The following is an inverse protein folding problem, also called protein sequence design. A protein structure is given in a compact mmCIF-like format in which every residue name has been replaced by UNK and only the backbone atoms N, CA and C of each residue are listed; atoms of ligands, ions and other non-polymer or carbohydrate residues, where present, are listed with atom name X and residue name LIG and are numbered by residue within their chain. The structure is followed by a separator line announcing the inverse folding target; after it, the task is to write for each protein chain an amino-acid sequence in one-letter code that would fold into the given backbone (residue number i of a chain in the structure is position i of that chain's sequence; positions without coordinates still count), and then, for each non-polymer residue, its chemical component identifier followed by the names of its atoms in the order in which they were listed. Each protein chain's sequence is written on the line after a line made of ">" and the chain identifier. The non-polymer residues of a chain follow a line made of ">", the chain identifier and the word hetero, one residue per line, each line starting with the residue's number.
data_IF_304420525078
#
_entry.id   IF_304420525078
#
_cell.length_a   1.000
_cell.length_b   1.000
_cell.length_c   1.000
_cell.angle_alpha   90.00
_cell.angle_beta   90.00
_cell.angle_gamma   90.00
#
_symmetry.space_group_name_H-M   'P 1'
#
loop_
_entity.id
_entity.type
_entity.pdbx_description
1 polymer ?
#
# COMPACT_ATOMS: atom_id res chain seq x y z
N UNK A 1 -10.42 -13.77 6.95
CA UNK A 1 -9.77 -12.59 5.85
C UNK A 1 -10.34 -11.28 5.51
N UNK A 2 -9.75 -10.63 5.45
CA UNK A 2 -10.46 -8.85 5.75
C UNK A 2 -10.40 -8.50 4.20
N UNK A 3 -11.36 -8.01 3.77
CA UNK A 3 -11.36 -7.31 2.43
C UNK A 3 -11.18 -5.30 3.05
N UNK A 4 -10.28 -5.07 2.16
CA UNK A 4 -9.74 -3.29 2.23
C UNK A 4 -10.57 -2.64 0.81
N UNK A 5 -10.87 -1.50 1.32
CA UNK A 5 -11.27 -0.63 -0.08
C UNK A 5 -10.76 0.37 -0.20
N UNK A 6 -10.08 0.43 -1.65
CA UNK A 6 -9.14 1.48 -2.27
C UNK A 6 -10.13 2.36 -2.98
N UNK A 7 -9.16 3.17 -3.46
CA UNK A 7 -9.90 4.75 -3.64
C UNK A 7 -10.52 4.75 -5.39
N UNK A 8 -10.27 3.55 -5.71
CA UNK A 8 -11.06 3.19 -6.93
C UNK A 8 -12.34 2.54 -6.59
N UNK A 9 -12.53 2.15 -5.66
CA UNK A 9 -13.70 1.03 -4.80
C UNK A 9 -13.45 -0.58 -4.75
N UNK A 10 -12.19 -0.92 -5.44
CA UNK A 10 -12.39 -1.77 -5.38
C UNK A 10 -11.46 -2.56 -4.24
N UNK A 11 -12.04 -4.06 -3.83
CA UNK A 11 -12.40 -5.11 -2.95
C UNK A 11 -10.66 -5.59 -2.97
N UNK A 12 -10.05 -4.85 -1.90
CA UNK A 12 -8.42 -5.40 -1.79
C UNK A 12 -8.23 -6.18 -0.61
N UNK A 13 -8.05 -7.62 -0.37
CA UNK A 13 -7.79 -9.06 -0.18
C UNK A 13 -6.28 -8.72 0.86
N UNK A 14 -6.80 -9.00 2.06
CA UNK A 14 -5.37 -9.01 3.11
C UNK A 14 -5.73 -10.26 3.67
N UNK A 15 -4.95 -11.52 3.62
CA UNK A 15 -4.91 -12.96 4.17
C UNK A 15 -4.44 -12.55 5.35
N UNK A 16 -4.29 -13.33 6.29
CA UNK A 16 -3.58 -13.37 7.79
C UNK A 16 -2.36 -13.70 7.78
N UNK A 17 -1.99 -14.82 6.72
CA UNK A 17 -0.88 -14.87 6.51
C UNK A 17 0.33 -14.12 6.25
N UNK A 18 -0.37 -13.11 5.23
CA UNK A 18 0.22 -11.63 4.07
C UNK A 18 0.05 -10.79 5.33
N UNK A 19 -0.17 -10.48 6.03
CA UNK A 19 -0.34 -9.69 7.28
C UNK A 19 0.99 -10.53 8.25
N UNK A 20 0.83 -11.63 8.42
CA UNK A 20 2.08 -12.34 9.34
C UNK A 20 3.60 -11.97 8.70
N UNK A 21 3.50 -12.34 7.13
CA UNK A 21 4.78 -12.14 6.55
C UNK A 21 5.01 -10.53 6.34
N UNK A 22 3.78 -9.92 6.41
CA UNK A 22 4.15 -8.11 6.81
C UNK A 22 5.12 -7.93 8.05
N UNK A 23 4.31 -8.07 8.82
CA UNK A 23 5.00 -7.75 10.38
C UNK A 23 6.17 -8.21 10.52
N UNK A 24 6.71 -9.82 9.94
CA UNK A 24 8.04 -10.63 10.12
C UNK A 24 8.74 -9.57 9.15
N UNK A 25 8.51 -9.31 7.92
CA UNK A 25 9.16 -9.14 7.22
C UNK A 25 9.66 -7.40 7.29
N UNK A 26 8.64 -6.36 8.13
CA UNK A 26 8.91 -5.46 8.19
C UNK A 26 7.85 -5.24 9.74
N UNK A 27 8.75 -5.12 10.55
CA UNK A 27 8.33 -4.82 11.87
C UNK A 27 7.85 -3.29 12.31
N UNK A 28 7.71 -2.90 12.05
CA UNK A 28 7.39 -1.58 12.16
C UNK A 28 5.71 -1.18 11.41
N UNK A 29 5.48 -2.56 10.59
CA UNK A 29 4.15 -1.99 10.04
C UNK A 29 3.09 -2.75 11.23
N UNK A 30 3.34 -3.36 12.27
CA UNK A 30 2.64 -4.19 13.64
C UNK A 30 1.73 -3.18 13.84
N UNK A 31 0.37 -3.05 14.09
CA UNK A 31 -0.62 -2.36 14.50
C UNK A 31 -1.08 -1.43 13.21
N UNK A 32 -0.15 -1.49 11.87
CA UNK A 32 -0.56 -0.06 11.16
C UNK A 32 -1.56 -0.76 10.22
N UNK A 33 -2.04 -1.28 10.21
CA UNK A 33 -3.54 -2.01 9.21
C UNK A 33 -4.22 -0.40 9.54
N UNK A 34 -4.60 -0.38 9.98
CA UNK A 34 -5.60 1.41 10.10
C UNK A 34 -4.92 1.92 8.89
N UNK A 35 -3.72 2.45 9.17
CA UNK A 35 -3.29 3.52 8.15
C UNK A 35 -2.83 2.51 6.43
N UNK A 36 -2.70 1.24 6.95
CA UNK A 36 -2.74 0.94 5.03
C UNK A 36 -4.36 1.03 4.53
N UNK A 37 -5.20 1.08 5.32
CA UNK A 37 -6.43 1.20 4.78
C UNK A 37 -6.87 2.83 4.84
N UNK A 38 -6.06 3.55 5.54
CA UNK A 38 -6.06 4.98 4.82
C UNK A 38 -5.58 5.72 3.55
N UNK A 39 -4.29 4.22 3.66
CA UNK A 39 -3.29 4.61 2.21
C UNK A 39 -4.03 4.06 0.82
N UNK A 40 -4.79 2.93 0.90
CA UNK A 40 -5.49 2.40 -0.14
C UNK A 40 -6.93 3.53 -0.47
N UNK A 41 -7.60 4.10 0.59
CA UNK A 41 -8.87 4.73 0.70
C UNK A 41 -8.47 6.21 -0.16
N UNK A 42 -7.59 6.66 0.33
CA UNK A 42 -6.98 8.01 0.25
C UNK A 42 -5.53 7.95 0.10
N UNK A 43 -5.04 7.79 -0.98
CA UNK A 43 -3.62 7.75 -1.19
C UNK A 43 -3.39 9.44 -1.77
N UNK A 44 -2.09 9.92 -1.66
CA UNK A 44 -1.27 10.69 -2.07
C UNK A 44 -1.12 10.27 -3.84
N UNK A 45 -0.66 9.09 -4.00
CA UNK A 45 0.44 9.19 -5.15
C UNK A 45 0.02 7.40 -5.19
N UNK A 46 -0.38 7.24 -6.64
CA UNK A 46 -0.44 5.26 -7.18
C UNK A 46 0.38 5.64 -7.95
N UNK A 47 1.39 4.91 -8.22
CA UNK A 47 2.38 4.58 -9.46
C UNK A 47 2.18 2.99 -9.47
N UNK A 48 2.34 2.54 -10.71
CA UNK A 48 2.53 1.25 -11.70
C UNK A 48 3.78 0.89 -11.41
N UNK A 49 4.32 -0.09 -11.16
CA UNK A 49 5.59 -0.94 -10.88
C UNK A 49 6.23 -0.68 -12.10
N UNK A 50 7.40 -0.20 -12.53
CA UNK A 50 7.94 -0.62 -14.08
C UNK A 50 8.62 -2.04 -14.51
N UNK A 51 8.29 -3.02 -13.45
CA UNK A 51 9.07 -4.52 -13.47
C UNK A 51 7.93 -5.48 -13.81
N UNK A 52 6.74 -4.84 -13.27
CA UNK A 52 5.27 -5.74 -13.15
C UNK A 52 4.30 -4.96 -13.51
N UNK A 53 3.51 -4.70 -14.26
CA UNK A 53 1.91 -4.01 -14.81
C UNK A 53 0.89 -4.07 -13.89
N UNK A 54 0.84 -5.26 -13.34
CA UNK A 54 -0.01 -5.98 -12.80
C UNK A 54 0.20 -5.32 -11.01
N UNK A 55 1.14 -4.65 -10.71
CA UNK A 55 1.63 -4.10 -9.48
C UNK A 55 1.35 -2.64 -9.20
N UNK A 56 0.49 -2.10 -8.60
CA UNK A 56 -0.13 -0.79 -7.95
C UNK A 56 0.72 -0.19 -6.74
N UNK A 57 2.02 0.80 -6.50
CA UNK A 57 1.99 1.34 -5.58
C UNK A 57 1.29 2.45 -4.77
N UNK A 58 0.79 2.30 -3.66
CA UNK A 58 -0.25 3.21 -3.17
C UNK A 58 0.83 4.47 -2.19
N UNK A 59 1.06 5.49 -1.87
CA UNK A 59 1.76 6.04 -1.43
C UNK A 59 0.99 7.26 -0.93
N UNK A 60 0.96 7.00 0.51
CA UNK A 60 0.34 7.82 1.57
C UNK A 60 1.52 8.67 2.38
N UNK A 61 1.64 9.98 2.25
CA UNK A 61 2.19 10.89 3.38
C UNK A 61 1.77 10.91 4.80
N UNK A 62 2.70 10.49 5.54
CA UNK A 62 2.17 10.62 7.03
C UNK A 62 3.18 11.66 7.40
N UNK A 63 3.15 12.65 8.43
CA UNK A 63 3.46 13.37 9.38
C UNK A 63 3.88 13.30 10.25
N UNK A 64 3.35 11.78 10.82
CA UNK A 64 3.74 11.85 12.47
C UNK A 64 3.41 9.72 11.91
N UNK A 65 4.82 9.38 12.15
CA UNK A 65 4.86 7.58 11.84
C UNK A 65 5.73 7.53 13.09
N UNK A 66 5.63 6.32 13.89
CA UNK A 66 6.44 6.10 14.89
C UNK A 66 7.74 6.57 14.67
N UNK A 67 7.95 6.46 13.75
CA UNK A 67 9.41 6.24 13.09
C UNK A 67 9.96 7.88 12.52
N UNK A 68 9.16 8.65 12.10
CA UNK A 68 9.25 10.20 12.05
C UNK A 68 7.88 10.26 10.59
N UNK A 69 8.53 11.45 9.87
CA UNK A 69 7.60 11.94 8.82
C UNK A 69 8.13 11.33 7.40
N UNK A 70 7.55 10.18 6.98
CA UNK A 70 7.79 9.10 6.15
C UNK A 70 6.44 8.48 5.46
N UNK A 71 6.43 8.41 4.35
CA UNK A 71 5.49 7.75 3.11
C UNK A 71 4.88 6.33 3.73
N UNK A 72 3.80 5.93 3.76
CA UNK A 72 3.43 4.28 3.76
C UNK A 72 3.61 4.29 2.32
N UNK A 73 4.11 3.13 1.84
CA UNK A 73 4.05 2.23 0.42
C UNK A 73 3.30 1.12 0.70
N UNK A 74 2.07 1.02 0.03
CA UNK A 74 1.64 0.16 -0.04
C UNK A 74 1.53 -1.04 -1.56
N UNK A 75 1.50 -2.23 -1.39
CA UNK A 75 1.99 -2.49 -2.75
C UNK A 75 1.06 -3.81 -3.12
N UNK A 76 0.24 -3.21 -4.17
CA UNK A 76 -1.05 -4.45 -4.48
C UNK A 76 -0.71 -4.96 -5.76
N UNK A 77 -1.48 -6.45 -5.49
CA UNK A 77 -1.30 -7.02 -6.95
C UNK A 77 -2.46 -7.07 -7.30
N UNK A 78 -2.82 -6.14 -8.79
CA UNK A 78 -3.82 -6.18 -9.38
C UNK A 78 -4.29 -7.24 -10.71
N UNK A 79 -4.61 -8.22 -10.38
CA UNK A 79 -5.40 -9.37 -11.00
C UNK A 79 -6.56 -8.53 -11.67
N UNK A 80 -6.74 -9.48 -12.92
CA UNK A 80 -8.15 -9.43 -13.99
C UNK A 80 -9.49 -9.18 -12.54
N UNK A 81 -9.20 -10.16 -11.92
CA UNK A 81 -10.08 -10.32 -10.80
C UNK A 81 -10.20 -10.49 -9.26
N UNK A 82 -8.63 -10.45 -9.17
CA UNK A 82 -8.32 -10.61 -7.96
C UNK A 82 -7.47 -9.42 -7.30
N UNK A 83 -7.52 -8.68 -6.17
CA UNK A 83 -6.97 -7.42 -5.83
C UNK A 83 -6.41 -8.16 -4.98
N UNK A 84 -4.93 -7.95 -4.13
CA UNK A 84 -4.39 -8.53 -3.26
C UNK A 84 -3.37 -7.83 -2.25
N UNK A 85 -2.75 -7.32 -1.38
CA UNK A 85 -1.63 -6.79 -0.50
C UNK A 85 -0.38 -7.77 -0.75
N UNK A 86 0.94 -7.52 -1.82
CA UNK A 86 2.00 -8.28 -1.41
C UNK A 86 2.05 -8.19 -0.42
N UNK A 87 2.82 -6.50 -0.42
CA UNK A 87 3.47 -6.02 0.71
C UNK A 87 3.18 -4.28 1.13
N UNK A 88 4.01 -3.87 2.25
CA UNK A 88 3.81 -2.03 2.87
C UNK A 88 4.35 -2.55 3.57
N UNK A 89 5.43 -1.07 3.98
CA UNK A 89 6.38 -0.77 4.40
C UNK A 89 6.70 0.91 4.31
N UNK A 90 6.88 1.90 5.43
CA UNK A 90 7.59 2.91 5.29
C UNK A 90 8.95 3.40 4.30
N UNK A 91 9.22 4.39 3.76
CA UNK A 91 9.45 5.00 2.80
C UNK A 91 9.74 6.78 2.83
N UNK A 92 11.04 6.93 2.64
CA UNK A 92 11.30 8.63 2.41
C UNK A 92 10.90 9.17 1.47
N UNK A 93 10.92 8.09 0.18
CA UNK A 93 11.31 8.39 -1.32
C UNK A 93 9.90 7.35 -2.08
N UNK A 94 8.91 7.89 -2.67
CA UNK A 94 8.17 7.52 -3.84
C UNK A 94 9.30 7.10 -5.03
N UNK A 95 8.79 5.55 -5.36
CA UNK A 95 9.53 4.87 -6.36
C UNK A 95 9.09 5.57 -7.56
N UNK A 96 10.15 5.61 -8.33
CA UNK A 96 10.11 6.06 -9.34
C UNK A 96 9.50 4.72 -10.50
N UNK A 97 8.23 5.51 -11.57
CA UNK A 97 7.75 4.71 -12.25
C UNK A 97 6.49 5.07 -12.94
N UNK A 98 5.59 4.92 -13.70
CA UNK A 98 4.18 5.54 -14.07
C UNK A 98 3.08 5.71 -13.10
N UNK A 99 2.82 7.22 -12.84
CA UNK A 99 2.00 7.42 -12.19
C UNK A 99 0.71 7.69 -12.25
N UNK A 100 -0.23 7.09 -12.09
CA UNK A 100 -1.54 6.27 -12.68
C UNK A 100 -2.30 7.48 -12.09
N UNK A 101 -2.07 7.83 -10.82
CA UNK A 101 -2.95 9.57 -9.98
C UNK A 101 -1.99 9.88 -8.86
N UNK A 102 -2.46 10.96 -8.92
CA UNK A 102 -1.96 12.19 -7.91
C UNK A 102 -2.63 13.07 -7.09
N UNK A 103 -2.87 13.10 -5.83
CA UNK A 103 -3.32 13.67 -5.51
C UNK A 103 -3.69 15.38 -6.02
N UNK A 104 -3.97 15.98 -6.25
CA UNK A 104 -3.90 17.36 -6.33
C UNK A 104 -4.31 18.37 -4.78
#
# INVERSE_FOLDING_TARGET
>A
MQRLTDVYNRSIRLTAERRQHLEIAHPEMTDQIARVMQTLANPDTIVRSRTDEMVELFYKHYPSTPVTNKFLCTVVKALPDDYFIITAYYTDTVKRGEVLWEKK
#
